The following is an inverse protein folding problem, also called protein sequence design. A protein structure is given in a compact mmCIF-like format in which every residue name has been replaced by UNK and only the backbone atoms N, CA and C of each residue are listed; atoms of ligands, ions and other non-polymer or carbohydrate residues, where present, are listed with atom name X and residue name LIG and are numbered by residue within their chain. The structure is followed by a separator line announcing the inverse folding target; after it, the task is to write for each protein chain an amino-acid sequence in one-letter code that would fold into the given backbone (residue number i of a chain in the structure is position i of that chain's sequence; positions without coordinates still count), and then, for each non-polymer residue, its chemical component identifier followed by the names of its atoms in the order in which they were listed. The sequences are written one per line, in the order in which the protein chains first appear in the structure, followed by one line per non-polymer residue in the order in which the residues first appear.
data_IF_381130752978
#
_entry.id   IF_381130752978
#
_cell.length_a   1.000
_cell.length_b   1.000
_cell.length_c   1.000
_cell.angle_alpha   90.00
_cell.angle_beta   90.00
_cell.angle_gamma   90.00
#
_symmetry.space_group_name_H-M   'P 1'
#
loop_
_entity.id
_entity.type
_entity.pdbx_description
1 polymer ?
#
# COMPACT_ATOMS: atom_id res chain seq x y z
N UNK A 1 -30.36 14.17 11.78
CA UNK A 1 -29.62 13.28 10.84
C UNK A 1 -31.03 12.48 10.78
N UNK A 2 -31.58 12.59 9.56
CA UNK A 2 -32.61 11.52 9.11
C UNK A 2 -31.98 10.09 8.48
N UNK A 3 -32.86 9.18 8.98
CA UNK A 3 -33.02 7.96 8.92
C UNK A 3 -31.92 7.55 7.72
N UNK A 4 -32.76 8.21 6.27
CA UNK A 4 -32.32 8.06 5.18
C UNK A 4 -30.81 8.79 4.93
N UNK A 5 -30.77 9.70 5.19
CA UNK A 5 -28.73 10.46 5.50
C UNK A 5 -27.91 9.40 6.46
N UNK A 6 -28.68 8.69 7.19
CA UNK A 6 -27.73 7.74 8.06
C UNK A 6 -26.90 6.75 7.11
N UNK A 7 -28.18 6.35 6.41
CA UNK A 7 -27.88 4.65 5.69
C UNK A 7 -27.55 5.03 4.79
N UNK A 8 -27.87 6.02 3.97
CA UNK A 8 -26.41 6.65 2.33
C UNK A 8 -25.10 6.66 3.18
N UNK A 9 -24.54 7.72 4.50
CA UNK A 9 -23.35 7.65 4.63
C UNK A 9 -22.69 6.32 5.48
N UNK A 10 -23.57 5.39 5.64
CA UNK A 10 -22.71 3.68 6.08
C UNK A 10 -22.69 3.23 4.74
N UNK A 11 -23.42 3.16 3.79
CA UNK A 11 -23.06 2.37 2.61
C UNK A 11 -21.88 3.19 1.89
N UNK A 12 -21.84 4.80 2.00
CA UNK A 12 -20.45 5.10 1.53
C UNK A 12 -19.40 4.67 2.12
N UNK A 13 -19.16 4.88 3.15
CA UNK A 13 -18.28 4.30 4.33
C UNK A 13 -17.91 3.09 3.73
N UNK A 14 -18.93 1.79 3.61
CA UNK A 14 -18.37 0.41 3.61
C UNK A 14 -17.75 0.59 2.39
N UNK A 15 -18.49 1.50 1.07
CA UNK A 15 -18.25 0.90 0.17
C UNK A 15 -16.75 1.79 -0.25
N UNK A 16 -16.35 2.68 0.45
CA UNK A 16 -15.03 3.20 0.52
C UNK A 16 -13.96 2.06 1.27
N UNK A 17 -14.20 1.73 2.11
CA UNK A 17 -13.68 0.52 3.19
C UNK A 17 -12.79 -0.45 2.56
N UNK A 18 -14.14 -1.18 1.24
CA UNK A 18 -14.15 -2.38 0.61
C UNK A 18 -13.31 -1.59 -0.89
N UNK A 19 -13.13 -0.45 -1.10
CA UNK A 19 -12.33 -0.38 -2.22
C UNK A 19 -10.58 0.18 -1.73
N UNK A 20 -10.43 0.64 -0.36
CA UNK A 20 -9.31 0.74 0.43
C UNK A 20 -8.48 -0.82 0.60
N UNK A 21 -9.53 -1.54 0.92
CA UNK A 21 -9.26 -3.26 1.01
C UNK A 21 -8.98 -3.81 -0.09
N UNK A 22 -9.00 -3.37 -1.25
CA UNK A 22 -9.01 -4.13 -2.59
C UNK A 22 -7.53 -3.28 -3.09
N UNK A 23 -7.53 -2.02 -3.10
CA UNK A 23 -6.56 -1.27 -3.52
C UNK A 23 -5.02 -1.77 -2.70
N UNK A 24 -5.24 -2.07 -1.48
CA UNK A 24 -3.95 -2.50 -0.32
C UNK A 24 -3.92 -4.17 -1.31
N UNK A 25 -4.53 -4.67 -1.25
CA UNK A 25 -4.44 -6.01 -1.55
C UNK A 25 -3.70 -6.08 -3.21
N UNK A 26 -4.33 -5.34 -4.20
CA UNK A 26 -3.78 -5.83 -5.43
C UNK A 26 -2.52 -4.74 -5.63
N UNK A 27 -2.15 -3.80 -4.83
CA UNK A 27 -0.54 -3.32 -4.94
C UNK A 27 0.39 -3.87 -4.00
N UNK A 28 0.09 -4.64 -3.40
CA UNK A 28 0.84 -5.15 -2.26
C UNK A 28 1.70 -6.29 -3.17
N UNK A 29 0.81 -7.01 -3.39
CA UNK A 29 1.27 -8.27 -4.37
C UNK A 29 2.40 -8.00 -5.14
N UNK A 30 2.32 -6.97 -6.51
CA UNK A 30 3.23 -6.22 -7.42
C UNK A 30 4.25 -6.01 -6.33
N UNK A 31 4.00 -4.94 -5.41
CA UNK A 31 5.15 -4.09 -4.62
C UNK A 31 6.12 -5.80 -4.09
N UNK A 32 5.34 -6.62 -3.51
CA UNK A 32 6.44 -7.95 -3.13
C UNK A 32 7.34 -8.00 -4.46
N UNK A 33 7.25 -8.57 -4.91
CA UNK A 33 7.34 -9.16 -6.14
C UNK A 33 8.71 -7.71 -7.15
N UNK A 34 7.92 -6.91 -6.69
CA UNK A 34 9.44 -5.64 -7.01
C UNK A 34 10.13 -5.58 -6.00
N UNK A 35 9.97 -5.95 -5.00
CA UNK A 35 11.34 -5.77 -4.06
C UNK A 35 12.06 -7.01 -3.72
N UNK A 36 11.38 -8.66 -4.21
CA UNK A 36 11.88 -9.37 -4.26
C UNK A 36 12.72 -9.34 -5.75
N UNK A 37 12.62 -8.92 -6.83
CA UNK A 37 13.16 -8.60 -7.91
C UNK A 37 14.72 -7.43 -7.33
N UNK A 38 14.15 -6.54 -6.79
CA UNK A 38 15.30 -5.56 -6.71
C UNK A 38 16.57 -6.32 -5.56
N UNK A 39 15.90 -7.32 -4.67
CA UNK A 39 17.15 -8.10 -3.82
C UNK A 39 17.96 -9.35 -4.44
N UNK A 40 17.18 -9.61 -5.32
CA UNK A 40 17.83 -10.51 -6.46
C UNK A 40 19.00 -9.75 -7.19
N UNK A 41 18.74 -8.35 -7.74
CA UNK A 41 19.49 -7.65 -8.42
C UNK A 41 20.84 -7.33 -7.91
N UNK A 42 20.69 -7.10 -6.55
CA UNK A 42 21.53 -6.50 -5.41
C UNK A 42 22.66 -7.47 -5.57
N UNK A 43 21.93 -9.21 -5.31
CA UNK A 43 22.47 -10.36 -5.09
C UNK A 43 23.77 -10.57 -6.55
N UNK A 44 23.11 -10.34 -7.78
CA UNK A 44 23.72 -10.55 -9.25
C UNK A 44 24.86 -9.90 -9.23
N UNK A 45 24.50 -8.46 -8.93
CA UNK A 45 25.03 -6.68 -9.27
C UNK A 45 26.94 -7.51 -8.28
N UNK A 46 26.41 -7.90 -7.50
CA UNK A 46 27.55 -8.32 -6.36
C UNK A 46 28.29 -9.94 -6.90
N UNK A 47 27.64 -10.55 -7.50
CA UNK A 47 28.52 -11.83 -8.29
C UNK A 47 29.07 -11.04 -9.74
N UNK A 48 28.23 -10.19 -10.17
CA UNK A 48 28.76 -9.38 -11.37
C UNK A 48 29.99 -8.59 -11.30
N UNK A 49 30.66 -8.02 -10.27
CA UNK A 49 31.55 -7.28 -10.18
C UNK A 49 30.61 -6.05 -10.33
N UNK A 50 29.84 -5.70 -10.61
CA UNK A 50 28.71 -4.15 -10.95
C UNK A 50 28.43 -3.31 -9.81
N UNK A 51 29.22 -3.41 -9.00
CA UNK A 51 28.67 -2.53 -7.47
C UNK A 51 28.43 -0.73 -7.80
N UNK A 52 29.38 -0.41 -8.69
CA UNK A 52 29.71 0.89 -8.51
C UNK A 52 29.05 1.71 -9.83
N UNK A 53 28.74 0.45 -10.83
CA UNK A 53 27.36 1.16 -11.75
C UNK A 53 25.91 1.14 -11.01
N UNK A 54 25.91 0.47 -10.47
CA UNK A 54 24.36 -0.49 -9.65
C UNK A 54 24.39 -0.27 -8.61
N UNK A 55 24.80 0.20 -7.77
CA UNK A 55 24.35 0.57 -6.15
C UNK A 55 23.11 1.56 -5.86
N UNK A 56 23.58 2.80 -6.78
CA UNK A 56 23.06 3.79 -6.30
C UNK A 56 21.63 3.76 -7.20
N UNK A 57 21.47 2.99 -8.07
CA UNK A 57 19.96 2.99 -9.00
C UNK A 57 19.11 1.90 -7.97
N UNK A 58 19.59 0.69 -7.25
CA UNK A 58 18.99 -0.41 -6.82
C UNK A 58 18.49 0.21 -5.66
N UNK A 59 19.54 0.89 -4.74
CA UNK A 59 19.04 1.62 -3.56
C UNK A 59 17.93 2.74 -3.66
N UNK A 60 17.84 3.50 -5.00
CA UNK A 60 16.60 4.37 -4.96
C UNK A 60 15.61 2.85 -5.41
N UNK A 61 15.57 2.26 -6.19
CA UNK A 61 14.36 1.19 -6.28
C UNK A 61 14.00 0.85 -4.81
N UNK A 62 14.76 0.19 -4.01
CA UNK A 62 14.22 -0.10 -2.65
C UNK A 62 13.54 0.93 -2.03
N UNK A 63 14.35 2.27 -2.25
CA UNK A 63 13.55 3.03 -1.00
C UNK A 63 12.32 3.41 -1.93
N UNK A 64 12.26 3.61 -2.88
CA UNK A 64 10.68 3.88 -4.11
C UNK A 64 9.80 2.58 -3.68
N UNK A 65 10.19 1.24 -3.27
CA UNK A 65 9.48 0.21 -3.53
C UNK A 65 9.01 0.43 -1.80
N UNK A 66 9.75 0.22 -0.92
CA UNK A 66 9.39 1.03 0.94
C UNK A 66 8.26 2.41 1.12
N UNK A 67 8.77 3.63 -0.05
CA UNK A 67 7.57 4.63 0.40
C UNK A 67 6.78 4.51 -0.48
N UNK A 68 6.23 3.18 -1.51
CA UNK A 68 4.99 2.88 -2.18
C UNK A 68 4.29 1.89 -0.80
N UNK A 69 5.07 0.71 0.23
CA UNK A 69 4.76 0.34 0.93
C UNK A 69 3.86 0.89 1.98
N UNK A 70 4.85 2.09 2.23
CA UNK A 70 4.25 3.01 3.70
C UNK A 70 2.91 4.06 3.34
N UNK A 71 3.42 4.09 2.01
CA UNK A 71 2.04 4.78 1.34
C UNK A 71 0.45 3.64 1.31
N UNK A 72 0.69 3.02 1.57
CA UNK A 72 -0.51 1.94 0.80
C UNK A 72 -0.92 1.56 2.49
N UNK A 73 0.50 1.23 3.53
CA UNK A 73 0.23 1.03 4.82
C UNK A 73 -1.05 2.27 5.30
N UNK A 74 -0.44 3.74 5.43
CA UNK A 74 -1.45 4.62 5.41
C UNK A 74 -3.02 4.76 5.44
N UNK A 75 -2.68 4.35 3.99
CA UNK A 75 -4.24 4.07 3.26
C UNK A 75 -5.37 2.91 4.27
N UNK A 76 -4.56 1.77 4.94
CA UNK A 76 -5.19 1.24 5.72
C UNK A 76 -5.43 2.04 7.38
N UNK A 77 -4.60 2.66 7.57
CA UNK A 77 -4.85 3.58 9.09
C UNK A 77 -6.09 4.15 8.61
N UNK A 78 -6.28 5.24 7.29
CA UNK A 78 -7.76 5.48 7.19
C UNK A 78 -8.97 4.67 6.98
N UNK A 79 -8.86 3.09 6.42
CA UNK A 79 -9.88 2.55 6.78
C UNK A 79 -10.01 1.86 8.15
N UNK A 80 -9.47 1.93 8.89
CA UNK A 80 -9.60 2.16 10.33
C UNK A 80 -10.47 3.37 10.91
N UNK A 81 -9.75 4.42 10.85
CA UNK A 81 -10.86 5.22 11.25
C UNK A 81 -11.83 5.46 10.46
N UNK A 82 -12.22 4.73 9.42
CA UNK A 82 -13.81 5.09 8.82
C UNK A 82 -14.45 4.10 9.48
N UNK A 83 -13.93 2.68 10.10
CA UNK A 83 -14.30 1.74 10.82
C UNK A 83 -14.78 2.19 11.64
N UNK A 84 -14.21 2.72 12.59
CA UNK A 84 -14.78 3.76 14.12
C UNK A 84 -15.57 4.84 13.96
N UNK A 85 -15.91 5.31 12.33
CA UNK A 85 -16.35 6.12 12.14
C UNK A 85 -17.74 5.77 11.49
N UNK A 86 -17.98 4.27 11.08
CA UNK A 86 -19.30 3.61 10.95
C UNK A 86 -19.84 3.23 12.18
N UNK A 87 -19.16 2.80 12.97
CA UNK A 87 -19.56 2.70 14.22
C UNK A 87 -20.21 3.67 15.50
N UNK A 88 -20.31 4.76 15.05
CA UNK A 88 -20.49 5.68 15.39
C UNK A 88 -21.90 6.40 14.66
N UNK A 89 -22.80 6.18 13.28
CA UNK A 89 -23.36 6.41 12.56
C UNK A 89 -25.03 5.17 13.17
N UNK A 90 -24.20 4.05 14.12
CA UNK A 90 -25.00 3.22 14.50
C UNK A 90 -26.00 4.02 15.27
#
# INVERSE_FOLDING_TARGET
MDVQTASELKQALARVRGLLSRIHHDVNNPLSVLSGNVELLQELVSVLGMEEELREPLADMLEAVQGLGDSIDRLMVVRGMLSELESKVD
#
